data_IF_527016845203
#
_entry.id   IF_527016845203
#
_cell.length_a   1.000
_cell.length_b   1.000
_cell.length_c   1.000
_cell.angle_alpha   90.00
_cell.angle_beta   90.00
_cell.angle_gamma   90.00
#
_symmetry.space_group_name_H-M   'P 1'
#
loop_
_entity.id
_entity.type
_entity.pdbx_description
1 polymer ?
#
# COMPACT_ATOMS: atom_id res chain seq x y z
N UNK A 1 2.90 -10.98 -3.18
CA UNK A 1 2.85 -9.44 -4.04
C UNK A 1 2.71 -9.43 -5.81
N UNK A 2 2.32 -8.08 -6.05
CA UNK A 2 1.51 -7.98 -7.09
C UNK A 2 1.95 -7.15 -8.52
N UNK A 3 2.15 -7.22 -9.68
CA UNK A 3 2.19 -5.86 -10.36
C UNK A 3 1.01 -6.59 -11.50
N UNK A 4 0.01 -5.68 -12.10
CA UNK A 4 -0.53 -5.66 -12.79
C UNK A 4 -1.59 -4.37 -13.66
N UNK A 5 -2.72 -4.46 -14.05
CA UNK A 5 -3.22 -3.58 -14.88
C UNK A 5 -4.29 -3.14 -13.59
N UNK A 6 -4.27 -2.64 -12.72
CA UNK A 6 -5.57 -2.21 -11.37
C UNK A 6 -6.43 -1.15 -11.55
N UNK A 7 -6.27 -0.39 -12.55
CA UNK A 7 -7.37 0.01 -13.01
C UNK A 7 -9.07 -0.60 -13.13
N UNK A 8 -8.53 -1.96 -13.68
CA UNK A 8 -9.85 -2.92 -13.68
C UNK A 8 -10.16 -2.97 -12.54
N UNK A 9 -9.81 -2.84 -11.50
CA UNK A 9 -10.54 -2.63 -10.13
C UNK A 9 -10.56 -1.07 -9.24
N UNK A 10 -10.89 -0.57 -9.91
CA UNK A 10 -11.20 1.07 -9.38
C UNK A 10 -9.87 1.94 -9.49
N UNK A 11 -8.71 1.37 -9.27
CA UNK A 11 -7.79 2.64 -9.47
C UNK A 11 -7.58 3.61 -10.36
N UNK A 12 -7.34 5.23 -10.12
CA UNK A 12 -7.30 6.03 -11.24
C UNK A 12 -5.91 5.33 -12.24
N UNK A 13 -5.92 6.07 -13.51
CA UNK A 13 -4.81 5.28 -14.48
C UNK A 13 -3.62 6.77 -13.89
N UNK A 14 -2.46 5.93 -13.93
CA UNK A 14 -1.55 7.34 -13.70
C UNK A 14 -1.34 7.04 -12.19
N UNK A 15 -2.47 6.57 -11.22
CA UNK A 15 -2.66 6.47 -10.01
C UNK A 15 -1.23 5.81 -9.20
N UNK A 16 -0.15 6.72 -9.00
CA UNK A 16 1.32 6.48 -8.30
C UNK A 16 1.30 5.58 -6.62
N UNK A 17 0.02 5.47 -5.98
CA UNK A 17 -0.43 5.09 -5.39
C UNK A 17 -0.22 5.24 -3.74
N UNK A 18 -0.09 4.90 -2.77
CA UNK A 18 0.01 5.66 -1.71
C UNK A 18 0.07 4.28 -0.02
N UNK A 19 0.33 4.36 0.81
CA UNK A 19 0.26 3.40 1.91
C UNK A 19 -1.16 3.24 2.83
N UNK A 20 -1.14 2.44 3.00
CA UNK A 20 -2.48 2.21 3.94
C UNK A 20 -2.37 1.25 5.14
N UNK A 21 -2.74 2.07 5.75
CA UNK A 21 -2.17 0.96 7.19
C UNK A 21 -3.19 1.01 8.69
N UNK A 22 -2.81 0.82 9.37
CA UNK A 22 -3.53 0.67 10.69
C UNK A 22 -3.84 1.69 11.45
N UNK A 23 -2.77 2.55 11.24
CA UNK A 23 -3.09 3.87 12.52
C UNK A 23 -3.54 5.68 11.63
N UNK A 24 -2.94 5.48 10.32
CA UNK A 24 -3.12 7.05 10.12
C UNK A 24 -2.92 7.29 10.74
N UNK A 25 -3.34 9.02 10.01
CA UNK A 25 -3.26 10.54 10.76
C UNK A 25 -3.69 10.61 11.88
N UNK A 26 -4.86 9.50 12.58
CA UNK A 26 -5.48 9.68 14.05
C UNK A 26 -5.64 8.56 14.60
N UNK A 27 -4.67 7.85 14.74
CA UNK A 27 -4.50 6.30 15.19
C UNK A 27 -5.91 5.31 14.98
N UNK A 28 -6.65 5.71 13.56
CA UNK A 28 -7.69 4.86 13.15
C UNK A 28 -7.82 4.41 12.40
N UNK A 29 -6.84 4.01 11.70
CA UNK A 29 -6.41 3.58 10.01
C UNK A 29 -6.85 4.24 9.25
N UNK A 30 -5.70 3.97 7.70
CA UNK A 30 -6.31 4.68 6.49
C UNK A 30 -6.23 3.17 5.68
N UNK A 31 -7.14 3.10 5.14
CA UNK A 31 -8.67 3.25 5.34
C UNK A 31 -9.01 3.19 6.66
N UNK A 32 -10.00 4.47 7.23
CA UNK A 32 -10.69 3.94 8.56
C UNK A 32 -11.36 2.61 8.53
N UNK A 33 -10.80 1.51 9.58
CA UNK A 33 -12.23 0.49 9.69
C UNK A 33 -11.38 -0.57 9.12
N UNK A 34 -9.56 -0.67 8.30
CA UNK A 34 -9.06 -1.51 7.63
C UNK A 34 -9.21 -2.88 8.79
N UNK A 35 -9.13 -4.29 8.40
CA UNK A 35 -9.44 -5.51 9.09
C UNK A 35 -8.88 -6.48 8.45
N UNK A 36 -7.51 -6.56 9.10
CA UNK A 36 -6.58 -7.89 7.80
C UNK A 36 -6.34 -9.00 9.41
N UNK A 37 -7.20 -9.85 8.38
CA UNK A 37 -6.46 -11.63 9.34
C UNK A 37 -5.76 -12.17 8.29
N UNK A 38 -5.39 -13.37 9.33
CA UNK A 38 -4.27 -14.15 8.40
C UNK A 38 -3.84 -15.48 9.26
N UNK A 39 -3.89 -16.38 8.70
CA UNK A 39 -3.50 -18.08 9.06
C UNK A 39 -2.35 -18.44 9.16
N UNK A 40 -1.00 -17.12 9.22
CA UNK A 40 0.43 -17.46 9.06
C UNK A 40 0.98 -18.04 10.25
N UNK A 41 0.08 -18.37 11.41
CA UNK A 41 0.21 -18.90 12.09
C UNK A 41 -0.20 -20.40 12.77
N UNK A 42 -1.17 -20.65 11.50
CA UNK A 42 -1.53 -21.71 11.42
C UNK A 42 -3.09 -21.73 11.72
N UNK A 43 -3.84 -20.53 12.40
CA UNK A 43 -5.23 -19.88 12.87
C UNK A 43 -5.71 -18.40 11.94
N UNK A 44 -6.50 -18.67 11.78
CA UNK A 44 -7.42 -17.24 11.34
C UNK A 44 -7.04 -16.10 12.26
N UNK A 45 -6.53 -15.04 12.45
CA UNK A 45 -6.70 -14.12 13.75
C UNK A 45 -6.53 -12.73 13.02
N UNK A 46 -6.81 -11.82 13.49
CA UNK A 46 -6.49 -10.53 13.23
C UNK A 46 -5.20 -10.43 13.60
N UNK A 47 -4.45 -9.30 13.01
CA UNK A 47 -3.17 -8.99 12.83
C UNK A 47 -3.10 -6.69 12.99
N UNK A 48 -2.98 -6.41 14.54
CA UNK A 48 -3.10 -5.15 14.67
C UNK A 48 -1.47 -4.22 13.55
N UNK A 49 -0.65 -5.02 13.29
CA UNK A 49 0.55 -4.50 12.24
C UNK A 49 0.26 -4.98 10.99
N UNK A 50 -0.05 -4.23 10.09
CA UNK A 50 0.15 -4.30 9.12
C UNK A 50 0.10 -3.29 7.62
N UNK A 51 0.69 -3.10 6.60
CA UNK A 51 0.87 -2.44 5.80
C UNK A 51 0.57 -2.68 4.60
N UNK A 52 0.24 -2.06 3.12
CA UNK A 52 -0.33 -2.08 2.67
C UNK A 52 0.25 -0.91 1.19
N UNK A 53 1.02 -1.05 0.39
CA UNK A 53 1.09 -0.17 -0.48
C UNK A 53 0.08 -0.93 -1.79
N UNK A 54 -0.86 -0.14 -2.67
CA UNK A 54 -1.32 0.14 -3.40
C UNK A 54 -1.20 1.13 -4.38
N UNK A 55 -1.46 1.31 -5.58
CA UNK A 55 -1.04 1.81 -6.95
C UNK A 55 -1.53 1.19 -8.11
N UNK A 56 -2.09 2.10 -9.03
CA UNK A 56 -2.72 1.40 -10.55
C UNK A 56 -1.92 0.38 -11.37
N UNK A 57 -0.74 0.16 -10.91
CA UNK A 57 0.49 -0.80 -11.67
C UNK A 57 1.12 -1.74 -10.72
N UNK A 58 0.73 -1.42 -9.36
CA UNK A 58 1.53 -2.14 -8.03
C UNK A 58 0.47 -2.58 -6.98
N UNK A 59 0.49 -3.65 -6.31
CA UNK A 59 0.48 -4.09 -5.19
C UNK A 59 1.42 -4.79 -4.45
N UNK A 60 1.40 -4.37 -2.89
CA UNK A 60 2.25 -4.96 -1.75
C UNK A 60 1.44 -5.07 -0.47
N UNK A 61 1.67 -6.20 0.29
CA UNK A 61 0.77 -6.09 1.47
C UNK A 61 1.83 -7.02 2.38
N UNK A 62 1.66 -6.60 3.95
CA UNK A 62 2.80 -6.63 4.66
C UNK A 62 1.79 -6.82 6.06
N UNK A 63 1.93 -8.41 6.91
CA UNK A 63 1.57 -8.21 8.21
C UNK A 63 2.83 -8.81 9.08
N UNK A 64 2.81 -8.21 10.02
CA UNK A 64 4.39 -8.31 11.14
C UNK A 64 3.18 -9.11 12.12
N UNK A 65 4.12 -10.24 12.14
CA UNK A 65 3.33 -10.94 13.38
C UNK A 65 4.34 -11.39 14.56
N UNK A 66 5.36 -10.57 14.84
CA UNK A 66 7.02 -10.22 15.48
C UNK A 66 8.07 -9.48 15.36
N UNK A 67 8.63 -8.99 16.09
CA UNK A 67 9.09 -8.07 16.27
C UNK A 67 11.48 -8.70 17.12
N UNK A 68 11.89 -7.04 16.42
CA UNK A 68 12.84 -7.73 17.76
C UNK A 68 12.98 -6.38 18.90
N UNK A 69 14.41 -6.46 19.13
CA UNK A 69 14.29 -4.65 20.36
C UNK A 69 14.96 -3.54 19.64
N UNK A 70 15.40 -3.67 18.38
CA UNK A 70 15.74 -3.27 17.23
C UNK A 70 14.97 -2.30 16.20
N UNK A 71 13.73 -3.22 16.36
CA UNK A 71 12.58 -3.35 15.17
C UNK A 71 11.36 -3.88 16.12
N UNK A 72 10.70 -3.46 16.23
CA UNK A 72 9.57 -3.28 17.26
C UNK A 72 8.62 -4.01 16.43
N UNK A 73 6.90 -4.64 16.49
CA UNK A 73 6.29 -5.22 15.41
C UNK A 73 5.42 -4.24 14.59
N UNK A 74 5.77 -3.06 15.60
CA UNK A 74 5.43 -1.44 14.76
C UNK A 74 5.86 -1.27 13.47
N UNK A 75 6.86 -0.74 13.80
CA UNK A 75 8.31 -0.69 12.96
C UNK A 75 8.67 -1.73 11.52
N UNK A 76 8.36 -3.15 12.37
CA UNK A 76 8.17 -4.05 11.48
C UNK A 76 7.58 -3.76 9.80
N UNK A 77 6.29 -3.51 10.29
CA UNK A 77 5.34 -2.67 9.37
C UNK A 77 5.09 -1.16 9.18
N UNK A 78 6.56 -0.27 8.88
CA UNK A 78 6.57 0.81 8.87
C UNK A 78 6.12 1.38 7.96
N UNK A 79 5.34 2.28 7.98
CA UNK A 79 3.91 2.68 6.99
C UNK A 79 4.04 4.10 7.13
N UNK A 80 5.07 4.51 6.84
CA UNK A 80 5.49 6.80 6.26
C UNK A 80 5.84 7.03 5.17
N UNK A 81 5.98 5.56 4.08
CA UNK A 81 6.94 5.50 2.72
C UNK A 81 6.04 5.72 1.65
N UNK A 82 4.77 6.47 1.69
CA UNK A 82 3.68 6.61 0.64
C UNK A 82 4.12 6.58 -0.55
N UNK A 83 4.90 7.61 -1.01
CA UNK A 83 5.54 7.71 -2.30
C UNK A 83 6.82 6.77 -2.85
N UNK A 84 6.96 5.96 -1.71
CA UNK A 84 8.01 5.17 -2.44
C UNK A 84 7.94 3.84 -3.30
N UNK A 85 6.75 3.35 -3.22
CA UNK A 85 6.36 2.18 -3.96
C UNK A 85 6.88 0.71 -2.99
N UNK A 86 6.29 -0.36 -4.01
CA UNK A 86 5.97 -2.08 -3.06
C UNK A 86 8.03 -1.86 -3.44
N UNK A 87 8.66 -1.87 -4.10
CA UNK A 87 9.88 -2.52 -4.59
C UNK A 87 10.87 -1.59 -3.19
N UNK A 88 10.07 -0.54 -3.08
CA UNK A 88 11.31 0.09 -1.68
C UNK A 88 10.61 -0.58 -0.57
N UNK A 89 8.86 -0.49 -0.14
CA UNK A 89 8.12 -0.63 1.10
C UNK A 89 8.52 -2.32 1.28
N UNK A 90 8.21 -3.25 0.20
CA UNK A 90 8.26 -4.77 0.67
C UNK A 90 9.18 -4.46 -0.48
N UNK A 91 10.08 -5.16 -0.40
CA UNK A 91 10.85 -5.71 -1.38
C UNK A 91 10.91 -7.22 -1.22
N UNK A 92 10.78 -7.77 -2.67
CA UNK A 92 10.89 -8.92 -3.02
C UNK A 92 10.41 -9.59 -4.16
N UNK A 93 9.87 -10.57 -4.64
CA UNK A 93 9.64 -11.08 -6.28
C UNK A 93 8.29 -10.61 -6.35
N UNK A 94 8.53 -9.70 -7.59
CA UNK A 94 7.14 -9.17 -8.73
C UNK A 94 7.12 -9.54 -10.20
N UNK A 95 7.20 -10.96 -10.12
CA UNK A 95 7.10 -11.85 -11.47
C UNK A 95 6.07 -11.19 -11.63
N UNK A 96 5.56 -11.35 -13.31
CA UNK A 96 4.09 -10.99 -13.55
C UNK A 96 3.66 -12.65 -13.89
N UNK A 97 2.58 -12.96 -13.74
CA UNK A 97 1.58 -13.88 -14.24
C UNK A 97 2.30 -15.28 -13.25
N UNK A 98 2.89 -15.00 -12.06
CA UNK A 98 2.85 -15.95 -11.29
C UNK A 98 2.28 -15.58 -10.16
N UNK A 99 1.62 -17.36 -9.73
CA UNK A 99 1.17 -17.46 -7.97
C UNK A 99 2.60 -18.30 -7.04
N UNK A 100 2.79 -17.84 -6.15
CA UNK A 100 3.70 -17.97 -5.42
C UNK A 100 3.64 -18.11 -4.08
N UNK A 101 3.65 -19.24 -3.47
CA UNK A 101 3.95 -19.28 -2.19
C UNK A 101 5.37 -19.76 -1.74
N UNK A 102 6.23 -18.75 -0.98
CA UNK A 102 7.62 -19.21 -0.33
C UNK A 102 7.57 -18.90 1.15
N UNK A 103 8.43 -19.82 1.68
CA UNK A 103 9.23 -19.02 3.31
C UNK A 103 9.96 -18.09 2.16
N UNK A 104 10.26 -17.15 3.37
CA UNK A 104 10.96 -15.83 3.65
C UNK A 104 11.74 -15.18 4.58
N UNK A 105 13.04 -15.19 4.77
CA UNK A 105 13.40 -14.18 6.01
C UNK A 105 12.89 -13.00 6.30
N UNK A 106 13.21 -12.90 7.13
CA UNK A 106 12.70 -11.55 7.87
C UNK A 106 13.46 -10.53 7.17
N UNK A 107 12.11 -9.69 6.69
CA UNK A 107 13.08 -8.60 6.19
C UNK A 107 12.91 -7.35 7.37
N UNK A 108 14.27 -6.34 7.03
CA UNK A 108 14.16 -5.37 7.70
C UNK A 108 12.69 -4.23 7.46
N UNK A 109 12.70 -3.35 8.64
CA UNK A 109 11.61 -2.29 8.39
C UNK A 109 11.73 -1.40 7.21
N UNK A 110 10.73 -1.11 6.59
CA UNK A 110 11.51 0.04 5.21
C UNK A 110 11.48 1.32 6.37
N UNK A 111 12.41 1.82 5.42
CA UNK A 111 13.27 3.07 5.65
C UNK A 111 14.56 2.65 7.13
N UNK A 112 14.88 1.85 7.81
CA UNK A 112 15.50 1.64 8.64
C UNK A 112 17.11 0.75 8.18
N UNK A 113 17.81 1.37 8.50
CA UNK A 113 19.40 0.85 7.89
C UNK A 113 19.96 1.50 8.81
N UNK A 114 20.74 -0.36 9.48
CA UNK A 114 21.76 -0.93 10.11
C UNK A 114 23.21 -0.32 10.24
N UNK A 115 23.83 0.48 11.01
CA UNK A 115 25.09 1.53 10.60
C UNK A 115 26.32 0.67 11.60
N UNK A 116 25.86 -0.51 12.22
CA UNK A 116 26.65 -1.12 12.96
C UNK A 116 26.64 -1.05 14.56
N UNK A 117 27.30 -1.65 15.09
CA UNK A 117 27.26 -1.65 16.96
C UNK A 117 25.79 -1.60 17.37
N UNK A 118 25.06 -2.22 16.81
CA UNK A 118 23.79 -2.00 17.29
C UNK A 118 22.44 -0.41 16.74
N UNK A 119 23.28 -0.21 15.85
CA UNK A 119 22.86 1.78 15.74
C UNK A 119 22.07 1.22 14.78
N UNK A 120 21.09 2.68 13.91
CA UNK A 120 20.23 2.40 13.26
C UNK A 120 20.51 3.67 12.78
N UNK A 121 19.91 4.51 11.04
CA UNK A 121 19.86 5.61 10.90
C UNK A 121 18.68 4.85 9.90
N UNK A 122 17.79 6.27 9.95
CA UNK A 122 16.29 6.21 9.48
C UNK A 122 16.21 7.13 8.27
N UNK A 123 15.05 7.04 6.88
CA UNK A 123 14.89 7.42 6.35
C UNK A 123 13.30 7.84 6.82
N UNK A 124 13.54 9.23 6.08
CA UNK A 124 12.08 10.01 6.70
C UNK A 124 11.73 10.38 5.22
N UNK A 125 10.79 10.59 4.61
CA UNK A 125 10.13 10.80 3.18
C UNK A 125 9.79 12.45 3.17
N UNK A 126 10.66 13.30 2.56
CA UNK A 126 10.32 14.47 2.55
C UNK A 126 8.76 14.61 1.49
N UNK A 127 8.05 15.68 2.44
CA UNK A 127 6.37 15.83 2.06
C UNK A 127 6.36 17.20 2.56
N UNK A 128 5.72 17.51 1.87
CA UNK A 128 4.59 18.72 2.40
C UNK A 128 3.37 18.53 1.98
N UNK A 129 2.34 19.15 3.51
CA UNK A 129 0.88 18.65 3.09
C UNK A 129 0.11 20.05 3.92
N UNK A 130 -1.02 19.44 3.84
CA UNK A 130 -1.96 20.11 4.86
C UNK A 130 -3.08 19.51 5.31
N UNK A 131 -3.59 19.51 6.86
CA UNK A 131 -4.62 18.67 7.00
C UNK A 131 -5.31 20.09 7.76
N UNK A 132 -6.86 19.47 8.08
CA UNK A 132 -7.65 20.52 8.96
C UNK A 132 -8.21 19.80 9.58
N UNK A 133 -7.90 20.38 11.00
CA UNK A 133 -8.21 19.88 12.31
C UNK A 133 -9.12 21.00 12.88
N UNK A 134 -10.11 20.91 13.77
CA UNK A 134 -11.33 22.05 14.24
C UNK A 134 -11.64 23.25 13.37
N UNK A 135 -11.93 22.80 12.22
CA UNK A 135 -12.19 23.58 11.25
C UNK A 135 -10.77 24.78 10.49
N UNK A 136 -9.58 24.86 11.51
CA UNK A 136 -8.11 25.54 11.00
C UNK A 136 -7.48 24.58 10.19
N UNK A 137 -7.12 24.69 8.75
CA UNK A 137 -5.86 24.23 8.22
C UNK A 137 -4.85 24.50 8.41
N UNK A 138 -4.03 23.56 9.26
CA UNK A 138 -2.54 23.27 9.05
C UNK A 138 -1.74 23.03 7.87
N UNK A 139 0.03 23.64 8.19
CA UNK A 139 0.54 22.96 7.14
C UNK A 139 1.67 21.87 7.88
N UNK A 140 2.19 21.05 7.12
CA UNK A 140 3.17 20.65 7.55
C UNK A 140 4.19 20.05 6.86
N UNK A 141 5.53 20.03 7.65
CA UNK A 141 6.57 18.97 6.32
C UNK A 141 7.18 18.03 6.88
N UNK A 142 6.99 16.86 6.36
CA UNK A 142 8.13 15.65 6.67
C UNK A 142 9.39 16.01 6.23
N UNK A 143 10.68 15.08 6.60
CA UNK A 143 11.82 15.31 6.28
C UNK A 143 12.38 17.00 5.70
N UNK A 144 13.34 16.96 5.07
CA UNK A 144 14.62 17.32 4.46
C UNK A 144 14.31 17.80 3.17
N UNK A 145 14.27 18.54 2.59
CA UNK A 145 14.13 18.34 0.67
C UNK A 145 15.66 18.51 0.27
N UNK A 146 16.68 18.47 1.37
CA UNK A 146 17.53 18.38 0.66
C UNK A 146 18.46 16.88 1.35
N UNK A 147 17.90 16.11 1.83
CA UNK A 147 17.93 14.52 1.89
C UNK A 147 17.94 14.01 1.03
N UNK A 148 19.06 13.21 0.50
CA UNK A 148 18.95 12.29 -0.61
C UNK A 148 18.22 11.09 -0.45
N UNK A 149 17.47 10.67 -1.10
CA UNK A 149 15.99 9.89 -0.95
C UNK A 149 17.03 8.13 -1.59
N UNK A 150 16.78 7.04 -0.54
CA UNK A 150 17.67 6.37 -0.59
C UNK A 150 16.89 5.49 -2.15
N UNK A 151 18.20 4.85 -2.89
CA UNK A 151 17.43 4.22 -4.06
C UNK A 151 16.95 2.33 -3.85
N UNK A 152 17.03 2.23 -2.24
CA UNK A 152 16.25 0.83 -2.02
C UNK A 152 16.44 0.39 -0.69
N UNK A 153 15.22 -0.06 -0.43
CA UNK A 153 15.33 -1.11 1.07
C UNK A 153 16.58 -1.24 1.32
N UNK A 154 17.04 -1.38 2.83
CA UNK A 154 18.43 -1.64 3.26
C UNK A 154 18.25 -3.78 3.33
N UNK A 155 17.10 -4.14 3.21
CA UNK A 155 17.37 -5.45 2.70
C UNK A 155 16.08 -6.16 1.82
N UNK A 156 16.61 -7.06 0.75
CA UNK A 156 15.55 -7.77 -0.11
C UNK A 156 15.43 -9.04 0.85
N UNK A 157 14.64 -9.81 1.31
CA UNK A 157 14.41 -10.99 2.39
C UNK A 157 15.51 -12.20 1.33
N UNK A 158 15.57 -12.88 1.25
CA UNK A 158 16.31 -14.34 0.53
C UNK A 158 14.50 -15.23 0.66
N UNK A 159 14.15 -15.73 -0.37
CA UNK A 159 12.58 -16.79 -0.36
C UNK A 159 13.20 -18.06 -0.85
N UNK A 160 12.48 -19.05 0.11
CA UNK A 160 13.23 -20.88 -0.41
C UNK A 160 11.55 -21.30 0.02
N UNK A 161 12.03 -22.66 -0.83
CA UNK A 161 10.50 -23.81 -0.95
C UNK A 161 9.11 -23.15 -1.86
N UNK A 162 9.66 -21.97 -2.57
CA UNK A 162 8.15 -21.37 -3.56
C UNK A 162 7.57 -22.49 -4.13
N UNK A 163 6.75 -22.33 -3.99
CA UNK A 163 5.35 -23.62 -4.69
C UNK A 163 4.45 -23.10 -5.51
N UNK A 164 4.74 -22.79 -6.81
CA UNK A 164 3.96 -22.37 -8.04
C UNK A 164 2.34 -22.56 -7.74
N UNK A 165 1.56 -21.70 -7.74
CA UNK A 165 0.08 -22.50 -7.95
C UNK A 165 -0.31 -21.56 -9.46
N UNK A 166 -1.26 -22.60 -10.02
CA UNK A 166 -1.93 -21.79 -11.24
C UNK A 166 -2.80 -20.93 -11.20
N UNK A 167 -3.21 -20.88 -10.37
CA UNK A 167 -4.47 -19.85 -9.86
C UNK A 167 -4.68 -19.16 -8.33
N UNK A 168 -5.07 -17.81 -7.46
CA UNK A 168 -5.63 -17.94 -6.36
C UNK A 168 -6.67 -18.49 -6.52
N UNK A 169 -6.85 -19.62 -5.82
CA UNK A 169 -7.86 -20.74 -6.03
C UNK A 169 -8.54 -20.51 -4.18
N UNK A 170 -8.02 -19.28 -3.91
CA UNK A 170 -9.66 -18.62 -2.62
C UNK A 170 -10.72 -18.59 -2.89
N UNK A 171 -11.52 -19.52 -3.59
CA UNK A 171 -12.68 -19.76 -3.57
C UNK A 171 -13.66 -19.28 -4.55
N UNK A 172 -13.08 -17.89 -5.33
CA UNK A 172 -13.51 -17.04 -6.33
C UNK A 172 -13.74 -17.71 -7.62
N UNK A 173 -14.97 -18.61 -7.59
CA UNK A 173 -14.92 -19.12 -8.79
C UNK A 173 -14.91 -18.71 -10.40
N UNK A 174 -15.50 -17.29 -10.50
CA UNK A 174 -15.63 -16.54 -11.01
C UNK A 174 -14.63 -15.97 -11.74
N UNK A 175 -13.49 -15.69 -11.44
CA UNK A 175 -12.11 -14.99 -11.63
C UNK A 175 -11.07 -15.72 -12.86
N UNK A 176 -11.51 -17.15 -12.25
CA UNK A 176 -10.41 -17.94 -12.93
C UNK A 176 -10.57 -18.24 -14.57
N UNK A 177 -11.94 -18.13 -14.49
CA UNK A 177 -12.95 -17.76 -16.41
C UNK A 177 -11.97 -16.82 -17.50
N UNK A 178 -11.91 -16.08 -16.71
CA UNK A 178 -10.91 -14.79 -17.77
C UNK A 178 -9.50 -15.49 -18.53
N UNK A 179 -8.79 -16.44 -18.10
CA UNK A 179 -7.40 -16.45 -18.24
C UNK A 179 -7.61 -17.22 -19.87
N UNK A 180 -8.55 -17.79 -19.77
CA UNK A 180 -8.41 -18.76 -21.49
C UNK A 180 -8.54 -18.16 -22.89
N UNK A 181 -9.00 -16.83 -22.70
CA UNK A 181 -9.06 -16.23 -23.95
C UNK A 181 -8.46 -15.68 -24.73
N UNK A 182 -6.80 -15.90 -24.68
CA UNK A 182 -5.95 -15.27 -25.53
C UNK A 182 -4.34 -16.01 -26.29
N UNK A 183 -5.39 -17.31 -26.33
CA UNK A 183 -4.28 -18.07 -27.43
C UNK A 183 -4.81 -17.71 -28.83
N UNK A 184 -4.34 -16.79 -29.71
CA UNK A 184 -4.28 -16.27 -31.15
C UNK A 184 -3.26 -17.56 -31.97
N UNK A 185 -4.32 -18.95 -32.28
CA UNK A 185 -3.48 -19.52 -33.24
C UNK A 185 -2.84 -19.02 -34.23
N UNK A 186 -1.68 -19.11 -34.46
CA UNK A 186 -0.72 -18.80 -35.77
C UNK A 186 -0.19 -19.88 -36.39
N UNK A 187 -1.02 -20.89 -36.89
CA UNK A 187 -0.53 -22.09 -37.90
C UNK A 187 0.54 -21.36 -38.42
N UNK A 188 1.99 -22.28 -38.55
CA UNK A 188 3.16 -21.95 -39.55
C UNK A 188 3.00 -22.79 -40.53
N UNK A 189 2.94 -21.83 -41.86
CA UNK A 189 2.80 -22.84 -43.02
C UNK A 189 3.74 -22.78 -43.45
N UNK A 190 4.64 -23.62 -43.93
CA UNK A 190 6.38 -23.59 -44.47
C UNK A 190 5.89 -23.77 -46.30
N UNK A 191 5.79 -22.46 -47.03
CA UNK A 191 6.02 -22.57 -48.40
C UNK A 191 7.01 -21.78 -48.99
N UNK A 192 8.01 -22.31 -50.05
CA UNK A 192 9.23 -21.32 -50.77
C UNK A 192 8.40 -20.95 -51.54
N UNK A 193 8.74 -20.02 -52.71
CA UNK A 193 9.39 -19.88 -54.29
C UNK A 193 8.96 -18.20 -54.68
N UNK A 194 10.51 -17.39 -54.76
CA UNK A 194 10.87 -16.72 -55.58
C UNK A 194 9.96 -15.49 -56.59
N UNK A 195 10.41 -14.00 -56.12
CA UNK A 195 10.65 -13.71 -57.35
C UNK A 195 10.23 -12.29 -57.22
N UNK A 196 11.17 -10.91 -57.46
CA UNK A 196 11.07 -10.12 -58.28
C UNK A 196 10.41 -8.65 -57.63
N UNK A 197 11.12 -7.73 -57.24
CA UNK A 197 11.24 -6.19 -57.84
C UNK A 197 10.48 -5.25 -57.81
N UNK A 198 10.40 -3.96 -56.86
CA UNK A 198 10.29 -2.83 -57.69
C UNK A 198 9.77 -1.67 -56.43
N UNK A 199 10.68 -1.16 -55.82
CA UNK A 199 10.58 0.39 -55.90
C UNK A 199 9.63 1.21 -55.39
N UNK A 200 10.00 2.22 -54.51
CA UNK A 200 9.51 3.96 -55.03
C UNK A 200 8.34 4.31 -54.34
N UNK A 201 8.86 5.18 -53.65
CA UNK A 201 7.72 6.38 -53.23
C UNK A 201 7.12 6.94 -52.35
N UNK A 202 7.14 7.67 -51.16
CA UNK A 202 6.54 8.49 -50.29
C UNK A 202 5.51 9.28 -50.90
N UNK A 203 4.89 9.86 -50.37
CA UNK A 203 3.58 11.19 -50.71
C UNK A 203 3.12 11.56 -49.16
N UNK A 204 3.67 12.39 -48.74
CA UNK A 204 2.48 13.36 -47.90
C UNK A 204 1.00 12.95 -48.03
N UNK A 205 0.88 13.99 -46.82
CA UNK A 205 -0.67 14.33 -46.56
C UNK A 205 -1.60 13.67 -45.33
N UNK A 206 -1.14 14.82 -43.98
CA UNK A 206 -1.79 16.08 -43.69
C UNK A 206 -3.20 16.03 -43.40
N UNK A 207 -3.33 15.95 -41.67
CA UNK A 207 -4.92 16.73 -41.23
C UNK A 207 -4.49 16.50 -39.76
N UNK A 208 -4.63 17.61 -38.79
CA UNK A 208 -4.68 18.12 -37.66
C UNK A 208 -6.14 17.80 -37.34
N UNK A 209 -6.73 17.72 -36.55
CA UNK A 209 -7.48 18.04 -35.28
C UNK A 209 -7.72 17.62 -34.08
N UNK A 210 -6.97 18.60 -33.22
CA UNK A 210 -7.03 18.62 -31.87
C UNK A 210 -8.39 18.71 -31.67
N UNK A 211 -8.72 17.92 -30.60
CA UNK A 211 -9.81 18.19 -29.71
C UNK A 211 -9.84 18.37 -27.56
N UNK A 212 -9.42 19.46 -27.44
CA UNK A 212 -9.11 20.35 -25.92
C UNK A 212 -10.62 20.40 -25.59
N UNK A 213 -11.01 19.54 -24.59
CA UNK A 213 -12.34 19.71 -23.82
C UNK A 213 -11.81 19.38 -22.80
N UNK A 214 -11.55 20.62 -22.01
CA UNK A 214 -11.42 20.30 -20.32
C UNK A 214 -13.28 20.20 -19.70
N UNK A 215 -13.42 19.29 -19.25
CA UNK A 215 -14.73 19.66 -18.20
C UNK A 215 -14.29 19.78 -16.58
N UNK A 216 -14.18 20.91 -15.66
CA UNK A 216 -14.08 21.19 -14.62
C UNK A 216 -15.82 21.12 -14.45
N UNK A 217 -16.26 20.37 -13.26
CA UNK A 217 -17.58 20.28 -12.71
C UNK A 217 -17.60 19.90 -11.05
N UNK A 218 -17.81 20.77 -10.50
CA UNK A 218 -18.12 20.50 -9.18
C UNK A 218 -19.08 20.62 -8.90
N UNK A 219 -19.57 19.58 -8.14
CA UNK A 219 -21.08 19.44 -7.72
C UNK A 219 -21.02 19.04 -5.93
N UNK A 220 -21.58 19.97 -5.47
CA UNK A 220 -21.86 19.39 -3.49
C UNK A 220 -22.90 18.49 -3.68
N UNK A 221 -22.22 17.82 -2.21
CA UNK A 221 -23.54 16.67 -1.80
C UNK A 221 -24.91 17.11 -1.21
N UNK A 222 -25.67 16.66 -1.72
CA UNK A 222 -27.03 17.37 -0.95
C UNK A 222 -27.00 16.32 -0.11
N UNK A 223 -27.46 16.43 1.26
CA UNK A 223 -27.82 15.79 2.21
C UNK A 223 -29.21 15.70 2.57
N UNK A 224 -29.55 14.04 2.57
CA UNK A 224 -30.60 13.40 2.54
C UNK A 224 -30.81 13.17 4.14
N UNK A 225 -31.44 13.42 5.11
CA UNK A 225 -31.65 12.81 6.33
C UNK A 225 -32.68 11.73 6.92
N UNK A 226 -32.28 10.52 6.83
CA UNK A 226 -33.52 9.53 7.60
C UNK A 226 -33.00 9.52 9.16
N UNK A 227 -34.15 9.90 9.99
CA UNK A 227 -33.98 9.59 11.45
C UNK A 227 -34.27 7.88 11.84
N UNK A 228 -33.56 7.28 12.07
CA UNK A 228 -34.06 6.52 13.41
C UNK A 228 -33.37 6.69 14.23
N UNK A 229 -34.73 6.51 15.20
CA UNK A 229 -34.73 6.55 17.25
C UNK A 229 -33.98 5.63 17.47
N UNK A 230 -32.67 5.61 18.81
CA UNK A 230 -33.02 4.47 20.01
C UNK A 230 -32.50 4.89 21.50
N UNK A 231 -33.61 5.06 22.11
CA UNK A 231 -33.78 4.95 23.42
C UNK A 231 -32.62 5.85 24.44
N UNK A 232 -33.10 6.72 25.72
CA UNK A 232 -32.60 7.22 26.69
C UNK A 232 -32.72 6.18 27.52
N UNK A 233 -31.76 6.20 28.55
CA UNK A 233 -31.41 5.82 29.68
C UNK A 233 -30.43 7.15 30.11
N UNK A 234 -31.37 7.33 31.35
CA UNK A 234 -31.09 8.15 32.57
C UNK A 234 -30.36 7.39 33.89
N UNK A 235 -29.09 8.06 33.98
CA UNK A 235 -28.74 7.75 35.35
C UNK A 235 -27.88 9.11 36.45
N UNK A 236 -28.01 9.83 37.44
CA UNK A 236 -27.71 11.11 37.81
C UNK A 236 -26.15 11.07 38.55
N UNK A 237 -25.44 12.05 38.44
CA UNK A 237 -23.91 12.20 39.01
C UNK A 237 -24.12 12.10 40.35
N UNK A 238 -22.72 11.30 40.97
CA UNK A 238 -22.66 11.39 42.56
C UNK A 238 -20.97 11.98 42.41
N UNK A 239 -21.34 13.64 42.81
CA UNK A 239 -20.33 14.11 43.48
C UNK A 239 -19.68 13.54 44.95
N UNK A 240 -18.47 13.37 44.46
CA UNK A 240 -17.32 13.44 46.15
C UNK A 240 -16.60 13.47 45.93
N UNK A 241 -16.05 14.92 46.41
CA UNK A 241 -15.03 15.43 46.92
C UNK A 241 -14.10 15.27 48.04
N UNK A 242 -12.98 14.33 47.80
CA UNK A 242 -12.03 14.62 49.44
C UNK A 242 -10.81 15.09 49.21
N UNK A 243 -10.29 16.16 49.73
CA UNK A 243 -9.25 16.58 49.35
C UNK A 243 -7.63 15.91 50.08
N UNK A 244 -6.26 15.91 50.10
CA UNK A 244 -5.58 16.53 50.67
C UNK A 244 -4.58 14.88 51.31
N UNK A 245 -3.57 14.88 51.07
CA UNK A 245 -2.52 14.55 52.36
C UNK A 245 -1.21 14.58 51.02
N UNK A 246 -0.39 15.47 51.43
CA UNK A 246 1.14 15.50 50.73
C UNK A 246 1.53 14.45 52.07
N UNK A 247 2.29 14.07 51.62
CA UNK A 247 3.71 13.51 52.20
C UNK A 247 4.78 13.13 51.79
N UNK A 248 6.01 14.43 51.44
CA UNK A 248 7.21 14.17 51.40
C UNK A 248 8.23 12.71 52.49
N UNK A 249 8.57 12.47 51.37
CA UNK A 249 9.50 11.15 52.53
C UNK A 249 10.68 10.39 51.93
N UNK A 250 11.67 11.22 51.45
CA UNK A 250 13.22 10.67 51.04
C UNK A 250 13.72 9.52 51.79
N UNK A 251 13.65 8.83 51.44
CA UNK A 251 15.16 7.87 51.58
C UNK A 251 16.41 7.33 50.57
N UNK A 252 17.49 7.74 51.06
CA UNK A 252 18.61 7.02 49.91
C UNK A 252 19.10 5.70 50.34
N UNK A 253 19.33 4.88 49.51
CA UNK A 253 20.26 4.21 49.20
C UNK A 253 20.39 3.31 47.73
#
# INVERSE_FOLDING_TARGET
>A
MAMGDFTKIGFVAGDEGGELDPHGATNMGNPVGGNVTSNVTGEDVFYEEWMNYAAADQICFRVCIAGSEQAPTELECQHTLDVMGCNFVMPGNYADDVFDSCDGDSAYPPGLYPIGNGETSTFVQYYTGTYVADGTTYSYTNGSPDETTPTAAYSTPATSNCVTTSTISNGIKSLAASASSSAAATSTASGKSASKSSSAKSSSGSSSSSNSSSNSGSSSSSSSSSSSSAAKAAAAPAILALAGALLAGAVML
#
